data_IF_781510741609
#
_entry.id   IF_781510741609
#
_cell.length_a   1.000
_cell.length_b   1.000
_cell.length_c   1.000
_cell.angle_alpha   90.00
_cell.angle_beta   90.00
_cell.angle_gamma   90.00
#
_symmetry.space_group_name_H-M   'P 1'
#
loop_
_entity.id
_entity.type
_entity.pdbx_description
1 polymer ?
#
# COMPACT_ATOMS: atom_id res chain seq x y z
N UNK A 1 36.69 0.71 25.48
CA UNK A 1 35.46 1.20 24.86
C UNK A 1 35.80 2.03 24.02
N UNK A 2 35.05 2.02 22.52
CA UNK A 2 35.72 2.74 21.49
C UNK A 2 34.32 3.44 20.74
N UNK A 3 34.27 4.65 21.31
CA UNK A 3 33.06 5.79 20.72
C UNK A 3 33.41 6.58 19.26
N UNK A 4 32.82 6.60 18.21
CA UNK A 4 32.73 7.33 17.26
C UNK A 4 31.34 8.03 17.24
N UNK A 5 31.53 9.52 17.29
CA UNK A 5 30.12 10.72 16.90
C UNK A 5 30.00 11.56 15.81
N UNK A 6 29.17 11.77 15.67
CA UNK A 6 29.35 12.98 14.41
C UNK A 6 27.86 13.28 14.56
N UNK A 7 27.97 14.20 13.34
CA UNK A 7 26.86 14.79 12.34
C UNK A 7 26.93 14.99 11.02
N UNK A 8 26.02 14.85 9.72
CA UNK A 8 26.54 15.58 8.56
C UNK A 8 24.88 16.70 8.41
N UNK A 9 25.33 17.67 8.25
CA UNK A 9 24.87 18.63 7.52
C UNK A 9 24.67 18.24 5.79
N UNK A 10 23.37 18.57 5.56
CA UNK A 10 23.27 18.38 3.81
C UNK A 10 21.97 19.47 3.47
N UNK A 11 22.45 20.28 2.44
CA UNK A 11 20.89 20.38 1.53
C UNK A 11 20.78 20.76 0.51
N UNK A 12 19.90 20.97 0.10
CA UNK A 12 19.07 20.12 -1.21
C UNK A 12 18.19 21.53 -1.91
N UNK A 13 18.42 21.87 -3.16
CA UNK A 13 17.10 22.10 -3.98
C UNK A 13 17.44 21.85 -4.96
N UNK A 14 15.92 21.74 -6.17
CA UNK A 14 15.63 21.62 -7.22
C UNK A 14 14.62 22.38 -7.80
N UNK A 15 14.46 22.49 -9.13
CA UNK A 15 13.74 23.45 -10.05
C UNK A 15 13.30 22.74 -11.14
N UNK A 16 11.83 22.72 -11.50
CA UNK A 16 11.69 22.33 -12.94
C UNK A 16 12.37 22.92 -14.14
N UNK A 17 13.39 22.88 -14.91
CA UNK A 17 13.53 23.97 -15.73
C UNK A 17 12.82 23.98 -16.95
N UNK A 18 12.29 22.22 -17.32
CA UNK A 18 11.35 21.62 -18.56
C UNK A 18 9.94 22.32 -18.24
N UNK A 19 9.27 21.64 -16.77
CA UNK A 19 8.31 22.43 -16.65
C UNK A 19 7.96 23.95 -16.63
N UNK A 20 8.79 24.67 -16.27
CA UNK A 20 9.04 26.18 -16.29
C UNK A 20 9.04 26.31 -17.54
N UNK A 21 10.03 26.21 -18.46
CA UNK A 21 9.97 26.03 -19.76
C UNK A 21 8.63 26.27 -20.16
N UNK A 22 7.92 24.62 -20.93
CA UNK A 22 6.69 24.27 -21.27
C UNK A 22 5.26 25.57 -20.77
N UNK A 23 5.51 25.68 -19.58
CA UNK A 23 4.29 26.90 -18.83
C UNK A 23 4.79 27.89 -19.63
N UNK A 24 5.64 28.72 -19.68
CA UNK A 24 6.10 30.07 -19.94
C UNK A 24 5.73 30.06 -21.67
N UNK A 25 5.69 28.74 -22.26
CA UNK A 25 5.07 28.59 -23.78
C UNK A 25 3.58 28.70 -23.45
N UNK A 26 2.83 28.26 -22.88
CA UNK A 26 1.42 27.73 -22.42
C UNK A 26 1.22 26.33 -22.79
N UNK A 27 2.25 26.08 -22.89
CA UNK A 27 1.65 24.46 -23.79
C UNK A 27 0.81 23.72 -22.78
N UNK A 28 -0.84 23.25 -23.75
CA UNK A 28 -1.89 22.56 -22.64
C UNK A 28 -1.72 21.69 -21.80
N UNK A 29 -0.74 20.14 -22.17
CA UNK A 29 -0.72 19.47 -21.43
C UNK A 29 0.13 20.15 -20.54
N UNK A 30 0.81 21.13 -19.70
CA UNK A 30 1.75 20.90 -19.16
C UNK A 30 1.16 22.15 -18.43
N UNK A 31 -0.24 22.65 -18.07
CA UNK A 31 -0.93 23.60 -17.33
C UNK A 31 -1.44 22.81 -16.35
N UNK A 32 -1.24 23.63 -15.01
CA UNK A 32 -1.94 23.14 -13.76
C UNK A 32 -3.27 22.58 -13.96
N UNK A 33 -3.47 21.26 -13.55
CA UNK A 33 -4.98 20.73 -13.30
C UNK A 33 -5.53 20.58 -12.26
N UNK A 34 -7.03 20.64 -12.70
CA UNK A 34 -7.35 20.45 -11.19
C UNK A 34 -7.58 19.59 -10.23
N UNK A 35 -7.24 19.89 -8.80
CA UNK A 35 -6.92 19.15 -7.70
C UNK A 35 -7.69 18.07 -7.46
N UNK A 36 -7.64 16.97 -6.88
CA UNK A 36 -8.97 16.29 -6.23
C UNK A 36 -8.91 16.46 -4.92
N UNK A 37 -10.06 17.69 -4.34
CA UNK A 37 -10.38 17.64 -3.06
C UNK A 37 -11.05 16.94 -2.46
N UNK A 38 -11.90 16.01 -2.78
CA UNK A 38 -12.66 14.98 -1.98
C UNK A 38 -13.48 14.25 -2.68
N UNK A 39 -14.51 13.27 -1.94
CA UNK A 39 -15.44 12.60 -2.70
C UNK A 39 -16.75 12.80 -2.04
N UNK A 40 -17.51 13.26 -2.62
CA UNK A 40 -19.14 13.27 -2.55
C UNK A 40 -19.36 11.61 -2.46
N UNK A 41 -19.87 10.82 -0.85
CA UNK A 41 -20.06 9.56 -0.84
C UNK A 41 -21.89 9.47 -0.23
N UNK A 42 -22.62 8.97 -1.35
CA UNK A 42 -24.15 8.61 -1.30
C UNK A 42 -24.01 7.33 0.02
N UNK A 43 -25.16 8.23 0.91
CA UNK A 43 -25.86 6.89 2.04
C UNK A 43 -27.01 7.11 2.02
N UNK A 44 -27.59 6.32 2.87
CA UNK A 44 -29.27 6.10 3.01
C UNK A 44 -29.25 6.24 4.79
N UNK A 45 -29.75 7.51 4.68
CA UNK A 45 -30.71 8.26 6.19
C UNK A 45 -32.08 7.79 6.34
N UNK A 46 -31.60 7.10 7.53
CA UNK A 46 -33.55 6.28 8.43
C UNK A 46 -34.55 7.81 8.57
N UNK A 47 -35.17 8.09 7.95
CA UNK A 47 -36.61 9.21 7.78
C UNK A 47 -36.58 8.97 9.47
N UNK A 48 -36.71 10.36 10.15
CA UNK A 48 -37.82 10.58 11.10
C UNK A 48 -39.03 10.01 11.18
N UNK A 49 -40.09 9.83 12.24
CA UNK A 49 -40.84 9.14 12.11
C UNK A 49 -41.74 10.25 11.36
N UNK A 50 -41.64 11.39 11.62
CA UNK A 50 -42.37 12.61 10.88
C UNK A 50 -42.38 12.44 9.48
N UNK A 51 -40.72 12.47 8.76
CA UNK A 51 -40.52 12.11 7.42
C UNK A 51 -41.22 11.50 7.16
N UNK A 52 -41.06 10.44 7.39
CA UNK A 52 -41.97 8.62 7.05
C UNK A 52 -43.48 8.84 7.08
N UNK A 53 -44.14 9.21 8.30
CA UNK A 53 -45.45 9.69 7.72
C UNK A 53 -45.98 11.22 6.55
N UNK A 54 -45.05 12.02 6.90
CA UNK A 54 -44.87 13.23 5.45
C UNK A 54 -44.80 12.72 4.08
N UNK A 55 -44.06 11.64 4.05
CA UNK A 55 -44.33 10.70 2.58
C UNK A 55 -45.00 9.57 2.43
N UNK A 56 -45.65 9.37 3.25
CA UNK A 56 -46.56 7.92 3.31
C UNK A 56 -47.99 9.21 3.29
N UNK A 57 -48.23 10.55 3.54
CA UNK A 57 -49.67 11.19 3.59
C UNK A 57 -49.49 11.98 2.07
N UNK A 58 -48.00 12.32 1.56
CA UNK A 58 -48.23 12.86 0.24
C UNK A 58 -48.33 11.88 -0.72
N UNK A 59 -47.99 10.80 -0.64
CA UNK A 59 -47.93 9.63 -1.70
C UNK A 59 -49.61 9.44 -1.45
N UNK A 60 -49.79 9.37 -0.77
CA UNK A 60 -51.50 8.67 -0.46
C UNK A 60 -52.61 9.65 -1.36
N UNK A 61 -51.87 11.50 -0.74
CA UNK A 61 -52.81 12.57 -1.29
C UNK A 61 -52.47 12.98 -2.81
N UNK A 62 -51.42 13.45 -3.14
CA UNK A 62 -50.64 13.73 -4.29
C UNK A 62 -50.46 12.43 -5.45
N UNK A 63 -50.40 11.67 -5.38
CA UNK A 63 -50.34 10.30 -5.85
C UNK A 63 -51.34 9.41 -6.46
N UNK A 64 -51.77 9.05 -4.96
CA UNK A 64 -52.69 7.83 -5.17
C UNK A 64 -54.01 8.53 -4.87
N UNK A 65 -54.08 9.44 -4.19
CA UNK A 65 -55.72 10.02 -4.64
C UNK A 65 -56.21 10.37 -6.35
N UNK A 66 -55.70 11.33 -6.29
CA UNK A 66 -55.60 11.65 -8.00
C UNK A 66 -56.07 10.59 -8.60
N UNK A 67 -55.60 9.54 -8.58
CA UNK A 67 -55.61 8.29 -9.35
C UNK A 67 -56.93 7.57 -8.98
N UNK A 68 -57.39 7.02 -7.99
CA UNK A 68 -58.64 7.03 -7.15
C UNK A 68 -59.76 7.58 -7.44
N UNK A 69 -59.67 8.53 -7.26
CA UNK A 69 -60.62 9.68 -7.71
C UNK A 69 -61.19 9.54 -9.33
N UNK A 70 -60.31 9.42 -10.34
CA UNK A 70 -60.43 8.91 -11.83
C UNK A 70 -61.31 8.04 -12.37
N UNK A 71 -61.42 7.05 -11.25
CA UNK A 71 -62.31 5.44 -11.37
C UNK A 71 -63.51 5.58 -10.07
N UNK A 72 -63.52 6.37 -9.33
CA UNK A 72 -64.46 6.56 -8.32
C UNK A 72 -65.96 6.81 -8.92
N UNK A 73 -66.18 8.22 -9.77
CA UNK A 73 -67.78 7.93 -10.56
C UNK A 73 -67.77 6.89 -11.29
N UNK A 74 -67.27 6.63 -11.93
CA UNK A 74 -67.00 4.97 -13.00
C UNK A 74 -67.66 3.91 -11.65
N UNK A 75 -66.99 3.33 -10.69
CA UNK A 75 -67.36 2.46 -9.66
C UNK A 75 -68.67 3.00 -8.81
N UNK A 76 -69.24 3.97 -8.90
CA UNK A 76 -70.42 4.04 -8.27
C UNK A 76 -71.44 4.62 -9.36
N UNK A 77 -71.14 4.64 -10.49
CA UNK A 77 -72.09 4.40 -11.54
C UNK A 77 -72.44 2.48 -11.62
N UNK A 78 -71.28 1.86 -12.12
CA UNK A 78 -71.68 0.50 -11.79
C UNK A 78 -72.23 -0.24 -10.52
N UNK A 79 -71.81 0.13 -9.57
CA UNK A 79 -72.39 -0.09 -8.15
C UNK A 79 -73.49 0.11 -7.83
N UNK A 80 -74.31 1.31 -8.48
CA UNK A 80 -75.46 1.50 -8.72
C UNK A 80 -76.72 0.54 -9.54
N UNK A 81 -75.92 0.29 -10.73
CA UNK A 81 -76.56 -0.38 -11.97
C UNK A 81 -76.64 -1.79 -11.50
N UNK A 82 -75.72 -2.62 -10.38
CA UNK A 82 -75.70 -3.98 -10.55
C UNK A 82 -74.35 -4.41 -9.48
N UNK A 83 -74.09 -3.95 -8.02
CA UNK A 83 -72.81 -4.42 -7.07
C UNK A 83 -72.15 -5.86 -7.84
N UNK A 84 -72.87 -6.60 -8.22
CA UNK A 84 -72.30 -8.16 -8.73
C UNK A 84 -71.43 -7.76 -9.95
N UNK A 85 -71.55 -6.90 -10.95
CA UNK A 85 -70.71 -6.29 -11.95
C UNK A 85 -69.45 -5.88 -11.62
N UNK A 86 -69.29 -5.54 -10.58
CA UNK A 86 -68.01 -4.55 -9.77
C UNK A 86 -66.76 -5.07 -10.45
N UNK A 87 -66.88 -6.61 -10.01
CA UNK A 87 -65.70 -7.43 -9.84
C UNK A 87 -65.54 -7.86 -11.45
N UNK A 88 -66.74 -8.20 -12.37
CA UNK A 88 -66.68 -8.68 -13.40
C UNK A 88 -66.03 -7.30 -14.51
N UNK A 89 -66.26 -5.63 -14.49
CA UNK A 89 -66.44 -5.09 -15.11
C UNK A 89 -64.81 -4.39 -15.06
N UNK A 90 -64.65 -4.12 -13.70
CA UNK A 90 -63.42 -3.76 -13.29
C UNK A 90 -62.04 -4.60 -12.42
N UNK A 91 -62.02 -5.90 -12.29
CA UNK A 91 -61.15 -6.45 -11.81
C UNK A 91 -60.92 -6.26 -10.76
N UNK A 92 -59.07 -6.39 -10.91
CA UNK A 92 -58.34 -5.81 -9.76
C UNK A 92 -58.42 -4.16 -9.40
N UNK A 93 -59.69 -3.67 -9.42
CA UNK A 93 -59.82 -2.27 -9.97
C UNK A 93 -61.05 -1.86 -8.97
N UNK A 94 -61.22 -2.38 -7.72
CA UNK A 94 -62.31 -2.36 -6.63
C UNK A 94 -62.14 -1.39 -5.17
N UNK A 95 -62.42 -0.78 -4.94
CA UNK A 95 -61.89 0.32 -3.63
C UNK A 95 -60.62 -0.65 -2.81
N UNK A 96 -61.40 -1.87 -2.47
CA UNK A 96 -60.76 -2.27 -1.60
C UNK A 96 -58.97 -3.09 -2.21
N UNK A 97 -59.20 -3.66 -3.63
CA UNK A 97 -57.73 -3.52 -4.18
C UNK A 97 -57.07 -2.30 -4.78
N UNK A 98 -57.70 -1.52 -4.60
CA UNK A 98 -56.95 -0.21 -4.24
C UNK A 98 -56.37 -0.14 -3.18
N UNK A 99 -57.11 -0.01 -2.07
CA UNK A 99 -56.27 -0.05 -0.76
C UNK A 99 -54.90 -0.96 -0.63
N UNK A 100 -55.56 -2.20 -1.08
CA UNK A 100 -54.68 -3.20 -1.01
C UNK A 100 -53.11 -2.98 -1.80
N UNK A 101 -53.40 -2.16 -3.38
CA UNK A 101 -52.73 -1.50 -4.26
C UNK A 101 -52.02 -0.49 -2.96
N UNK A 102 -52.39 0.71 -2.95
CA UNK A 102 -51.70 1.72 -1.92
C UNK A 102 -51.11 1.12 -0.97
N UNK A 103 -51.38 0.13 -0.05
CA UNK A 103 -50.79 -0.26 0.70
C UNK A 103 -49.13 -1.30 0.20
N UNK A 104 -49.31 -2.00 -1.04
CA UNK A 104 -48.44 -2.64 -1.46
C UNK A 104 -46.82 -1.47 -2.16
N UNK A 105 -47.75 -0.24 -2.77
CA UNK A 105 -46.90 0.82 -3.02
C UNK A 105 -46.59 1.69 -1.77
N UNK A 106 -46.83 1.57 -0.90
CA UNK A 106 -46.20 2.22 0.33
C UNK A 106 -45.71 1.11 1.02
N UNK A 107 -45.45 -0.13 0.62
CA UNK A 107 -44.49 -0.88 0.90
C UNK A 107 -43.46 -1.08 -0.19
N UNK A 108 -43.48 -0.46 -1.30
CA UNK A 108 -42.96 -0.14 -2.42
C UNK A 108 -41.60 0.86 -1.85
N UNK A 109 -40.17 0.31 -1.97
CA UNK A 109 -38.72 1.41 -1.46
C UNK A 109 -38.81 1.13 -0.12
N UNK A 110 -39.28 0.76 0.99
CA UNK A 110 -39.21 0.44 2.11
C UNK A 110 -37.94 -0.64 2.60
N UNK A 111 -36.72 -0.49 3.08
CA UNK A 111 -35.96 -1.64 3.75
C UNK A 111 -36.03 -2.30 4.46
N UNK A 112 -36.14 -3.52 4.97
CA UNK A 112 -36.56 -4.39 5.88
C UNK A 112 -37.53 -3.82 6.70
N UNK A 113 -38.68 -3.14 6.34
CA UNK A 113 -39.59 -2.43 6.86
C UNK A 113 -39.67 -0.91 6.99
N UNK A 114 -38.51 0.07 6.59
CA UNK A 114 -37.96 1.09 7.47
C UNK A 114 -38.23 1.58 6.13
N UNK A 115 -38.56 3.09 5.89
CA UNK A 115 -37.78 4.09 5.26
C UNK A 115 -36.84 4.76 5.23
N UNK A 116 -35.95 4.94 3.96
CA UNK A 116 -34.76 5.67 4.48
C UNK A 116 -34.70 7.13 2.99
N UNK A 117 -34.12 8.16 3.32
CA UNK A 117 -33.43 9.23 2.26
C UNK A 117 -32.41 9.01 1.60
N UNK A 118 -31.89 9.41 0.68
CA UNK A 118 -30.37 9.21 0.28
C UNK A 118 -30.31 10.56 0.42
N UNK A 119 -29.12 10.81 1.07
CA UNK A 119 -28.01 11.54 1.09
C UNK A 119 -27.00 11.62 1.14
N UNK A 120 -26.00 13.25 0.32
CA UNK A 120 -24.90 13.10 -0.25
C UNK A 120 -24.12 13.77 0.84
N UNK A 121 -22.53 12.96 1.54
CA UNK A 121 -21.89 13.22 2.50
C UNK A 121 -20.47 13.58 1.68
N UNK A 122 -19.97 14.94 1.81
CA UNK A 122 -18.81 15.37 1.27
C UNK A 122 -17.54 15.02 2.48
N UNK A 123 -16.92 14.68 1.68
CA UNK A 123 -15.28 13.74 2.33
C UNK A 123 -14.37 14.06 1.88
N UNK A 124 -13.86 15.25 2.56
CA UNK A 124 -12.01 15.55 2.12
C UNK A 124 -11.04 14.90 1.90
N UNK A 125 -10.44 14.64 0.87
CA UNK A 125 -9.70 13.55 0.62
C UNK A 125 -7.95 14.17 0.83
N UNK A 126 -7.82 15.70 1.58
CA UNK A 126 -6.45 16.05 1.75
C UNK A 126 -6.07 16.13 0.48
N UNK A 127 -5.23 17.02 1.20
CA UNK A 127 -3.70 17.19 -0.37
C UNK A 127 -3.38 16.13 -1.05
N UNK A 128 -3.01 15.35 0.15
CA UNK A 128 -1.47 14.39 -0.35
C UNK A 128 -2.45 13.07 0.88
N UNK A 129 -3.77 12.91 1.02
CA UNK A 129 -4.49 11.77 2.02
C UNK A 129 -4.22 12.45 3.28
N UNK A 130 -3.24 13.11 3.60
CA UNK A 130 -2.92 13.61 5.21
C UNK A 130 -4.39 14.23 5.43
N UNK A 131 -4.48 14.10 7.15
CA UNK A 131 -5.60 15.39 7.64
C UNK A 131 -7.24 14.11 7.04
N UNK A 132 -7.23 13.18 6.26
CA UNK A 132 -8.49 12.25 5.76
C UNK A 132 -8.72 11.60 6.88
N UNK A 133 -8.49 11.65 7.92
CA UNK A 133 -9.26 10.60 9.06
C UNK A 133 -9.98 12.12 10.04
N UNK A 134 -9.06 12.70 10.11
CA UNK A 134 -9.42 14.36 10.94
C UNK A 134 -11.04 15.28 10.26
N UNK A 135 -10.71 15.54 8.91
CA UNK A 135 -11.95 15.90 8.16
C UNK A 135 -12.46 15.19 7.78
N UNK A 136 -12.78 13.72 7.83
CA UNK A 136 -14.27 12.93 7.36
C UNK A 136 -15.13 13.00 8.01
N UNK A 137 -16.20 13.69 8.01
CA UNK A 137 -17.20 13.69 8.79
C UNK A 137 -17.39 12.37 9.25
N UNK A 138 -17.45 11.35 8.99
CA UNK A 138 -17.68 9.76 9.11
C UNK A 138 -16.41 9.33 10.45
N UNK A 139 -15.54 10.22 10.68
CA UNK A 139 -14.50 9.17 11.29
C UNK A 139 -14.15 9.91 12.34
N UNK A 140 -14.40 11.89 12.13
CA UNK A 140 -14.42 12.80 13.17
C UNK A 140 -15.58 12.80 14.29
N UNK A 141 -16.08 12.21 13.83
CA UNK A 141 -17.57 12.23 14.88
C UNK A 141 -18.61 12.92 14.47
N UNK A 142 -18.40 13.49 13.72
CA UNK A 142 -19.77 14.03 13.05
C UNK A 142 -20.71 14.11 12.42
N UNK A 143 -20.49 12.57 11.62
CA UNK A 143 -21.40 11.70 11.50
C UNK A 143 -21.00 10.46 12.19
N UNK A 144 -21.87 9.59 13.14
CA UNK A 144 -22.07 8.20 13.37
C UNK A 144 -22.47 7.12 12.64
N UNK A 145 -22.20 6.53 11.51
CA UNK A 145 -22.48 5.75 10.38
C UNK A 145 -23.07 4.62 11.31
N UNK A 146 -22.23 3.59 12.25
CA UNK A 146 -22.99 2.77 12.98
C UNK A 146 -23.87 3.01 14.39
N UNK A 147 -24.62 4.34 14.20
CA UNK A 147 -26.07 4.66 15.02
C UNK A 147 -26.66 3.86 14.51
N UNK A 148 -27.41 3.10 15.77
CA UNK A 148 -28.55 2.64 15.98
C UNK A 148 -29.98 3.33 16.23
N UNK A 149 -31.15 3.17 15.57
CA UNK A 149 -32.50 4.07 16.58
C UNK A 149 -32.77 2.87 16.78
N UNK A 150 -33.92 2.84 17.86
CA UNK A 150 -34.80 2.03 18.74
C UNK A 150 -36.04 2.36 18.06
N UNK A 151 -37.01 1.64 18.05
CA UNK A 151 -38.60 1.77 17.76
C UNK A 151 -39.18 2.46 16.93
N UNK A 152 -37.89 2.50 15.83
CA UNK A 152 -38.09 3.90 14.53
C UNK A 152 -39.59 3.50 13.85
N UNK A 153 -39.88 4.59 13.40
CA UNK A 153 -40.91 4.57 12.09
C UNK A 153 -42.52 3.63 13.13
N UNK A 154 -42.87 3.68 14.19
CA UNK A 154 -43.42 3.04 14.69
C UNK A 154 -43.08 1.35 14.57
N UNK A 155 -41.78 0.65 14.84
CA UNK A 155 -42.00 -0.09 14.44
C UNK A 155 -41.12 -0.63 15.40
N UNK A 156 -41.02 -2.16 16.22
CA UNK A 156 -40.10 -2.50 17.41
C UNK A 156 -38.71 -3.25 16.90
N UNK A 157 -37.43 -2.90 17.78
CA UNK A 157 -36.78 -3.56 17.88
C UNK A 157 -35.51 -2.43 17.00
N UNK A 158 -34.84 -2.61 17.09
CA UNK A 158 -33.68 -1.65 16.61
C UNK A 158 -32.83 -1.76 14.76
N UNK A 159 -32.71 -0.73 14.45
CA UNK A 159 -32.78 -0.35 12.95
C UNK A 159 -31.15 0.55 12.70
N UNK A 160 -30.25 0.54 12.05
CA UNK A 160 -29.43 1.15 11.44
C UNK A 160 -29.77 2.84 11.11
N UNK A 161 -29.50 3.58 11.66
CA UNK A 161 -29.87 5.15 11.17
C UNK A 161 -29.02 5.32 9.65
N UNK A 162 -28.18 4.87 9.53
CA UNK A 162 -27.32 4.84 8.18
C UNK A 162 -27.37 3.87 7.63
N UNK A 163 -27.65 3.49 6.18
CA UNK A 163 -26.84 2.20 5.63
C UNK A 163 -26.54 2.56 4.09
N UNK A 164 -25.47 2.07 3.43
CA UNK A 164 -25.00 1.78 2.11
C UNK A 164 -26.13 1.74 0.92
N UNK A 165 -25.97 2.40 0.00
CA UNK A 165 -26.47 2.56 -1.03
C UNK A 165 -26.64 1.28 -1.81
N UNK A 166 -27.45 0.43 -2.14
CA UNK A 166 -27.29 -0.74 -2.65
C UNK A 166 -27.25 -0.85 -4.28
N UNK A 167 -27.29 0.15 -5.13
CA UNK A 167 -26.88 0.76 -6.74
C UNK A 167 -26.34 2.09 -7.16
N UNK A 168 -25.46 1.21 -8.11
CA UNK A 168 -24.65 2.34 -8.80
C UNK A 168 -23.45 2.78 -7.75
N UNK A 169 -22.85 3.29 -7.81
CA UNK A 169 -21.18 4.21 -7.70
C UNK A 169 -21.68 4.99 -5.87
N UNK A 170 -21.07 4.28 -5.16
CA UNK A 170 -21.73 5.12 -3.96
C UNK A 170 -20.92 6.15 -3.34
N UNK A 171 -19.53 6.69 -4.63
CA UNK A 171 -18.82 7.74 -4.46
C UNK A 171 -18.49 8.56 -5.52
N UNK A 172 -18.54 9.59 -6.16
CA UNK A 172 -18.22 10.37 -6.74
C UNK A 172 -16.83 11.49 -6.64
N UNK A 173 -16.32 11.98 -7.38
CA UNK A 173 -14.78 12.29 -6.83
C UNK A 173 -14.97 14.17 -7.25
N UNK A 174 -14.58 14.95 -6.29
CA UNK A 174 -14.95 16.11 -6.52
C UNK A 174 -13.61 16.84 -6.62
N UNK A 175 -13.53 17.64 -7.72
CA UNK A 175 -12.12 18.47 -8.50
C UNK A 175 -12.72 19.85 -7.72
N UNK A 176 -11.21 20.29 -7.85
CA UNK A 176 -11.38 21.77 -7.60
C UNK A 176 -11.42 22.78 -9.20
N UNK A 177 -12.93 23.36 -9.06
CA UNK A 177 -12.57 24.38 -10.10
C UNK A 177 -12.25 24.53 -11.19
N UNK A 178 -11.88 24.85 -12.21
CA UNK A 178 -10.69 25.37 -13.19
C UNK A 178 -10.86 26.88 -13.07
N UNK A 179 -11.75 27.20 -12.58
CA UNK A 179 -11.79 29.07 -12.19
C UNK A 179 -11.23 29.18 -11.29
N UNK A 180 -11.20 28.33 -10.40
CA UNK A 180 -10.28 29.02 -8.83
C UNK A 180 -8.84 28.89 -9.17
N UNK A 181 -8.02 28.36 -10.49
CA UNK A 181 -7.01 28.52 -10.67
C UNK A 181 -6.12 29.65 -10.77
N UNK A 182 -6.25 30.40 -9.87
CA UNK A 182 -5.93 32.17 -10.02
C UNK A 182 -4.73 32.48 -11.40
N UNK A 183 -3.63 31.20 -11.90
CA UNK A 183 -2.78 31.38 -12.78
C UNK A 183 -2.29 29.94 -12.99
N UNK A 184 -2.70 29.52 -13.92
CA UNK A 184 -2.74 28.28 -15.09
C UNK A 184 -1.28 27.79 -15.53
N UNK A 185 -0.71 28.54 -15.54
CA UNK A 185 0.76 28.53 -16.19
C UNK A 185 1.65 28.77 -15.10
N UNK A 186 1.60 29.00 -14.09
CA UNK A 186 2.41 29.66 -12.73
C UNK A 186 3.80 28.29 -12.66
N UNK A 187 4.98 29.18 -12.81
CA UNK A 187 6.10 28.25 -13.30
C UNK A 187 6.42 27.47 -11.92
N UNK A 188 7.03 26.45 -11.94
CA UNK A 188 7.11 25.35 -10.64
C UNK A 188 7.67 26.30 -9.46
N UNK A 189 7.71 25.90 -8.55
CA UNK A 189 8.46 26.80 -7.32
C UNK A 189 9.67 26.02 -6.70
N UNK A 190 10.65 26.58 -6.83
CA UNK A 190 11.88 26.44 -6.43
C UNK A 190 11.84 25.79 -4.97
N UNK A 191 11.93 24.08 -5.10
CA UNK A 191 12.07 23.39 -3.59
C UNK A 191 13.40 24.03 -2.65
N UNK A 192 13.62 23.73 -1.57
CA UNK A 192 14.87 23.87 -0.90
C UNK A 192 14.27 23.43 0.29
N UNK A 193 15.30 22.64 0.54
CA UNK A 193 15.34 21.72 2.56
C UNK A 193 16.89 21.80 2.55
N UNK A 194 16.94 21.89 4.22
CA UNK A 194 18.04 21.02 4.72
C UNK A 194 18.17 20.48 6.22
N UNK A 195 19.42 19.33 6.33
CA UNK A 195 18.93 18.79 7.50
C UNK A 195 20.25 18.69 8.07
N UNK A 196 20.34 18.22 9.74
CA UNK A 196 21.65 17.72 10.20
C UNK A 196 21.41 16.06 10.68
N UNK A 197 22.37 15.44 9.98
CA UNK A 197 21.78 13.64 10.78
C UNK A 197 22.88 13.54 11.60
N UNK A 198 23.00 13.14 12.94
CA UNK A 198 23.60 13.21 13.68
C UNK A 198 23.81 11.32 14.11
N UNK A 199 24.83 10.79 14.28
CA UNK A 199 25.31 9.44 14.44
C UNK A 199 26.34 9.35 15.44
N UNK A 200 26.39 7.82 16.55
CA UNK A 200 26.70 7.71 17.66
C UNK A 200 27.20 5.93 17.19
N UNK A 201 28.38 5.51 17.57
CA UNK A 201 28.95 4.25 17.88
C UNK A 201 29.72 3.87 18.83
N UNK A 202 29.18 3.21 19.42
CA UNK A 202 29.92 2.16 20.60
C UNK A 202 30.18 0.85 20.34
N UNK A 203 31.31 1.26 20.58
CA UNK A 203 32.12 -0.69 20.47
C UNK A 203 33.14 -1.37 21.98
N UNK A 204 32.52 -1.91 22.64
CA UNK A 204 33.18 -2.74 23.82
C UNK A 204 34.09 -3.88 23.48
N UNK A 205 35.17 -4.09 23.62
CA UNK A 205 36.20 -5.12 23.31
C UNK A 205 36.28 -5.80 24.70
N UNK A 206 35.27 -7.26 24.59
CA UNK A 206 35.37 -7.70 25.54
C UNK A 206 35.93 -8.10 26.45
N UNK A 207 36.53 -8.74 25.45
CA UNK A 207 38.02 -9.48 25.50
C UNK A 207 39.38 -9.35 23.72
N UNK A 208 40.46 -9.93 23.46
CA UNK A 208 41.06 -9.90 22.55
C UNK A 208 39.99 -10.13 20.91
N UNK A 209 39.15 -11.40 21.55
CA UNK A 209 38.59 -12.06 20.53
C UNK A 209 36.82 -11.84 20.14
N UNK A 210 36.82 -11.13 21.48
CA UNK A 210 34.79 -10.48 21.73
C UNK A 210 34.97 -9.22 21.49
N UNK A 211 33.89 -8.76 20.61
CA UNK A 211 33.27 -7.53 20.45
C UNK A 211 32.04 -7.35 20.62
N UNK A 212 31.54 -6.50 21.15
CA UNK A 212 29.87 -5.97 20.87
C UNK A 212 29.95 -4.52 20.40
N UNK A 213 28.81 -4.26 19.75
CA UNK A 213 28.81 -2.85 19.41
C UNK A 213 27.34 -2.10 19.21
N UNK A 214 26.99 -1.26 19.55
CA UNK A 214 25.33 -0.18 19.17
C UNK A 214 26.13 0.65 18.23
N UNK A 215 24.92 1.04 17.80
CA UNK A 215 24.98 2.24 16.44
C UNK A 215 23.70 2.85 16.39
N UNK A 216 23.81 3.86 16.38
CA UNK A 216 22.73 5.03 15.88
C UNK A 216 22.97 5.84 14.80
N UNK A 217 22.20 5.87 13.40
CA UNK A 217 22.86 6.85 12.53
C UNK A 217 21.25 7.42 11.97
N UNK A 218 21.24 8.52 11.56
CA UNK A 218 20.16 9.61 10.96
C UNK A 218 20.84 9.71 9.47
N UNK A 219 19.87 10.20 9.06
CA UNK A 219 19.63 9.68 7.12
C UNK A 219 18.93 10.61 6.38
N UNK A 220 18.76 11.76 6.30
CA UNK A 220 17.88 11.76 5.22
C UNK A 220 18.36 11.96 3.80
N UNK A 221 17.22 11.65 2.88
CA UNK A 221 16.92 11.62 1.27
C UNK A 221 15.83 13.13 1.10
N UNK A 222 16.81 13.77 0.47
CA UNK A 222 15.67 14.75 -0.10
C UNK A 222 15.25 13.97 -1.42
N UNK A 223 13.55 14.33 -1.75
CA UNK A 223 12.89 14.69 -2.87
C UNK A 223 14.22 14.50 -4.45
N UNK A 224 13.98 13.37 -5.23
CA UNK A 224 14.25 13.80 -6.53
C UNK A 224 13.68 14.62 -7.48
N UNK A 225 14.54 14.68 -8.38
CA UNK A 225 13.35 15.96 -9.35
C UNK A 225 12.62 15.60 -10.24
N UNK A 226 12.02 13.93 -10.47
CA UNK A 226 11.24 13.46 -10.93
C UNK A 226 9.78 13.33 -9.43
N UNK A 227 10.26 13.07 -8.03
CA UNK A 227 9.31 13.51 -6.91
C UNK A 227 8.81 14.88 -6.59
N UNK A 228 9.89 15.53 -6.64
CA UNK A 228 9.47 17.52 -6.35
C UNK A 228 8.73 17.80 -7.69
N UNK A 229 8.57 16.99 -9.17
CA UNK A 229 7.93 17.98 -10.46
C UNK A 229 6.85 16.58 -10.52
N UNK A 230 5.55 17.82 -11.10
CA UNK A 230 4.78 17.46 -11.53
C UNK A 230 4.76 16.93 -12.75
N UNK A 231 5.76 16.72 -13.00
CA UNK A 231 5.96 16.43 -14.78
C UNK A 231 5.88 14.88 -15.20
N UNK A 232 4.94 14.24 -15.02
CA UNK A 232 5.03 12.78 -15.37
C UNK A 232 4.32 13.22 -17.04
N UNK A 233 5.91 13.20 -17.92
CA UNK A 233 5.89 13.95 -19.19
C UNK A 233 4.36 13.10 -20.05
N UNK A 234 3.80 14.01 -20.70
CA UNK A 234 2.95 13.80 -22.10
C UNK A 234 1.89 13.11 -21.91
N UNK A 235 1.21 12.57 -20.48
CA UNK A 235 0.15 12.09 -20.15
C UNK A 235 -1.19 12.94 -19.96
N UNK A 236 -2.18 12.72 -20.38
CA UNK A 236 -3.90 13.14 -19.58
C UNK A 236 -3.88 12.94 -18.09
N UNK A 237 -3.18 12.49 -17.68
CA UNK A 237 -3.21 12.30 -15.91
C UNK A 237 -2.96 13.58 -15.40
N UNK A 238 -4.12 13.86 -13.75
CA UNK A 238 -4.01 14.50 -13.35
C UNK A 238 -3.24 14.21 -12.26
N UNK A 239 -1.95 14.23 -12.63
CA UNK A 239 -0.97 13.61 -11.24
C UNK A 239 -0.52 14.82 -10.56
N UNK A 240 -0.96 15.20 -9.35
CA UNK A 240 -0.77 16.37 -8.78
C UNK A 240 -0.20 16.12 -7.17
N UNK A 241 0.40 15.10 -6.63
CA UNK A 241 1.55 14.75 -5.43
C UNK A 241 2.50 14.55 -6.43
N UNK A 242 3.08 15.71 -5.15
CA UNK A 242 4.42 15.56 -4.93
C UNK A 242 4.82 15.51 -3.73
N UNK A 243 6.04 14.93 -3.48
CA UNK A 243 7.37 15.26 -2.32
C UNK A 243 7.38 16.86 -1.60
N UNK A 244 6.64 17.02 -0.62
CA UNK A 244 6.77 18.18 0.21
C UNK A 244 7.85 17.95 0.80
N UNK A 245 7.90 16.89 1.92
CA UNK A 245 9.46 16.94 2.92
C UNK A 245 9.73 14.95 2.37
N UNK A 246 11.47 15.51 2.99
CA UNK A 246 12.62 14.53 2.86
C UNK A 246 11.91 13.24 3.86
N UNK A 247 12.41 12.25 3.02
CA UNK A 247 12.75 11.00 4.15
C UNK A 247 13.75 10.92 5.37
N UNK A 248 13.17 11.14 6.30
CA UNK A 248 14.26 10.64 7.83
C UNK A 248 14.05 9.43 8.24
N UNK A 249 15.31 8.82 7.87
CA UNK A 249 15.56 7.37 8.68
C UNK A 249 16.23 8.00 9.77
N UNK A 250 15.73 6.89 10.72
CA UNK A 250 16.60 6.51 12.05
C UNK A 250 16.92 5.26 11.84
N UNK A 251 17.96 4.83 12.44
CA UNK A 251 18.63 3.41 11.77
C UNK A 251 19.20 3.13 13.51
N UNK A 252 18.88 2.09 14.22
CA UNK A 252 19.86 1.53 15.25
C UNK A 252 20.13 -0.18 14.88
N UNK A 253 21.60 -0.54 14.99
CA UNK A 253 22.18 -1.68 14.87
C UNK A 253 22.83 -2.05 16.29
N UNK A 254 22.07 -3.17 16.47
CA UNK A 254 23.42 -3.96 17.80
C UNK A 254 23.73 -4.97 17.15
N UNK A 255 25.20 -5.27 17.41
CA UNK A 255 25.90 -6.45 17.00
C UNK A 255 27.02 -7.01 18.01
N UNK A 256 27.47 -8.63 17.51
CA UNK A 256 27.97 -8.97 18.52
C UNK A 256 28.72 -9.90 17.16
N UNK A 257 30.51 -9.81 17.64
CA UNK A 257 31.43 -10.56 16.49
C UNK A 257 32.46 -11.19 17.89
N UNK A 258 32.46 -12.28 17.35
CA UNK A 258 33.95 -13.23 18.06
C UNK A 258 34.64 -14.11 16.83
N UNK A 259 35.80 -13.62 17.24
CA UNK A 259 36.82 -14.54 16.56
C UNK A 259 36.99 -15.81 17.07
N UNK A 260 36.87 -17.06 16.75
CA UNK A 260 37.04 -18.33 17.60
C UNK A 260 38.33 -19.00 17.19
N UNK A 261 39.62 -18.00 16.66
CA UNK A 261 40.41 -19.04 16.08
C UNK A 261 41.25 -19.11 17.47
N UNK A 262 41.14 -18.59 18.40
CA UNK A 262 41.86 -18.91 19.68
C UNK A 262 41.18 -20.43 20.29
N UNK A 263 40.21 -20.80 19.52
CA UNK A 263 39.20 -21.63 20.28
C UNK A 263 39.93 -23.49 18.64
N UNK A 264 40.18 -22.98 18.15
CA UNK A 264 40.39 -23.77 17.11
C UNK A 264 42.12 -23.60 16.10
N UNK A 265 43.07 -23.73 16.87
CA UNK A 265 44.59 -23.50 16.43
C UNK A 265 44.94 -23.48 15.44
N UNK A 266 43.96 -24.70 14.73
CA UNK A 266 44.49 -24.87 13.10
C UNK A 266 43.48 -24.21 12.04
N UNK A 267 42.62 -23.56 12.56
CA UNK A 267 41.75 -22.48 11.72
C UNK A 267 42.90 -20.96 11.80
N UNK A 268 42.73 -20.70 10.35
CA UNK A 268 43.62 -19.51 10.36
C UNK A 268 42.57 -18.38 10.68
N UNK A 269 41.06 -18.45 10.26
CA UNK A 269 40.23 -17.49 10.08
C UNK A 269 39.11 -18.65 10.78
N UNK A 270 38.09 -18.26 11.85
CA UNK A 270 37.37 -18.70 12.59
C UNK A 270 36.21 -17.52 13.23
N UNK A 271 35.56 -16.56 12.37
CA UNK A 271 34.58 -15.59 12.55
C UNK A 271 33.42 -15.68 13.04
N UNK A 272 32.74 -15.22 13.85
CA UNK A 272 31.15 -14.81 13.54
C UNK A 272 30.69 -13.54 13.93
N UNK A 273 29.77 -13.14 13.24
CA UNK A 273 29.08 -12.33 13.02
C UNK A 273 27.65 -12.17 13.08
N UNK A 274 26.52 -11.81 14.28
CA UNK A 274 25.78 -11.42 14.85
C UNK A 274 25.11 -10.11 14.65
N UNK A 275 24.09 -9.43 13.86
CA UNK A 275 23.62 -8.03 14.01
C UNK A 275 22.20 -8.16 13.84
N UNK A 276 21.47 -7.26 15.08
CA UNK A 276 19.77 -6.96 15.08
C UNK A 276 20.42 -5.83 14.43
N UNK A 277 19.05 -5.52 13.51
CA UNK A 277 18.96 -4.16 13.01
C UNK A 277 17.67 -3.34 12.81
N UNK A 278 17.44 -2.17 13.30
CA UNK A 278 15.69 -1.74 13.05
C UNK A 278 15.83 -0.40 12.70
N UNK A 279 15.06 -0.19 11.40
CA UNK A 279 15.25 1.27 10.44
C UNK A 279 13.93 1.75 10.70
N UNK A 280 13.78 2.71 10.50
CA UNK A 280 12.43 3.53 10.35
C UNK A 280 12.62 5.01 9.86
N UNK A 281 11.65 4.85 8.54
CA UNK A 281 11.77 5.76 7.18
C UNK A 281 10.54 6.75 7.89
N UNK A 282 10.70 7.67 7.69
CA UNK A 282 9.52 9.07 8.34
C UNK A 282 9.22 9.60 7.49
N UNK A 283 8.21 10.04 6.38
CA UNK A 283 8.00 10.73 5.24
C UNK A 283 7.85 9.65 3.82
N UNK A 284 8.01 8.59 4.24
CA UNK A 284 8.25 7.64 3.17
C UNK A 284 7.69 7.89 1.55
N UNK A 285 8.76 8.27 1.01
CA UNK A 285 8.03 8.39 -0.68
C UNK A 285 7.82 7.38 -1.57
N UNK A 286 6.87 7.36 -2.13
CA UNK A 286 6.08 6.07 -3.09
C UNK A 286 5.08 6.62 -3.55
N UNK A 287 4.58 5.55 -4.63
CA UNK A 287 3.63 6.52 -5.80
C UNK A 287 1.88 5.87 -5.35
N UNK A 288 1.21 6.18 -5.60
CA UNK A 288 0.01 5.73 -5.48
C UNK A 288 -0.75 4.76 -6.97
N UNK A 289 -1.75 4.31 -7.02
CA UNK A 289 -2.08 3.77 -8.61
C UNK A 289 -2.20 4.78 -9.84
N UNK A 290 -2.46 5.92 -9.56
CA UNK A 290 -2.48 7.01 -10.93
C UNK A 290 -1.29 7.45 -10.82
N UNK A 291 0.17 7.07 -10.12
CA UNK A 291 1.69 7.56 -10.37
C UNK A 291 1.46 8.86 -9.55
N UNK A 292 0.48 9.56 -8.62
CA UNK A 292 0.90 10.55 -7.83
C UNK A 292 1.87 10.06 -7.07
N UNK A 293 2.89 10.67 -6.69
CA UNK A 293 3.85 10.88 -5.57
C UNK A 293 3.13 11.16 -4.23
N UNK A 294 3.39 10.04 -2.86
CA UNK A 294 2.65 10.22 -2.16
C UNK A 294 3.45 10.03 -0.91
N UNK A 295 3.64 10.75 0.39
CA UNK A 295 4.45 10.61 1.34
C UNK A 295 3.77 9.73 2.81
N UNK A 296 4.17 8.93 2.92
CA UNK A 296 3.62 7.86 3.97
C UNK A 296 4.28 7.93 5.39
N UNK A 297 3.71 8.29 6.22
CA UNK A 297 4.04 8.55 7.62
C UNK A 297 5.11 7.72 8.02
N UNK A 298 5.05 6.21 7.77
CA UNK A 298 6.19 5.50 8.38
C UNK A 298 7.21 4.33 7.65
N UNK A 299 7.81 3.75 7.05
CA UNK A 299 8.10 2.61 6.57
C UNK A 299 9.12 2.10 7.85
N UNK A 300 9.16 0.92 8.69
CA UNK A 300 9.57 0.30 9.33
C UNK A 300 10.20 -0.76 9.42
N UNK A 301 11.70 -1.29 9.52
CA UNK A 301 12.00 -3.03 9.00
C UNK A 301 13.75 -3.16 10.00
N UNK A 302 13.15 -4.21 10.11
CA UNK A 302 14.00 -4.68 11.58
C UNK A 302 13.91 -6.62 11.11
N UNK A 303 15.33 -6.98 11.65
CA UNK A 303 15.86 -7.90 11.58
C UNK A 303 17.13 -8.48 11.74
N UNK A 304 17.66 -9.66 12.08
CA UNK A 304 18.88 -10.07 11.78
C UNK A 304 19.41 -10.68 10.86
N UNK A 305 21.28 -10.56 10.97
CA UNK A 305 21.77 -10.50 10.04
C UNK A 305 23.07 -11.54 11.10
N UNK A 306 23.29 -12.24 10.31
CA UNK A 306 24.69 -13.88 10.52
C UNK A 306 25.62 -13.31 9.50
N UNK A 307 26.89 -13.39 9.84
CA UNK A 307 27.94 -13.91 8.81
C UNK A 307 28.90 -14.66 10.07
N UNK A 308 29.51 -15.70 8.88
CA UNK A 308 30.00 -16.55 9.57
C UNK A 308 31.40 -17.18 8.36
N UNK A 309 32.59 -17.23 8.89
CA UNK A 309 33.29 -17.86 8.09
C UNK A 309 34.72 -18.63 8.82
N UNK A 310 34.91 -20.00 8.09
CA UNK A 310 36.39 -20.71 8.18
C UNK A 310 37.03 -20.56 7.73
N UNK A 311 38.63 -20.95 7.61
CA UNK A 311 39.23 -20.85 6.89
C UNK A 311 40.48 -22.01 7.28
N UNK A 312 40.76 -22.30 6.60
CA UNK A 312 42.63 -23.47 7.20
C UNK A 312 43.61 -23.48 6.56
N UNK A 313 43.16 -22.17 5.36
CA UNK A 313 44.54 -21.64 4.74
C UNK A 313 43.95 -22.83 3.40
N UNK A 314 43.69 -24.00 3.61
CA UNK A 314 42.89 -24.95 2.42
C UNK A 314 42.13 -25.20 1.90
N UNK A 315 41.36 -24.97 2.89
CA UNK A 315 39.72 -25.28 2.99
C UNK A 315 39.30 -24.01 3.30
N UNK A 316 37.99 -23.83 3.01
CA UNK A 316 37.37 -22.76 3.25
C UNK A 316 35.62 -22.79 3.48
N UNK A 317 34.66 -22.38 4.49
CA UNK A 317 33.37 -21.96 4.38
C UNK A 317 33.36 -20.72 4.49
N UNK A 318 32.08 -19.92 3.91
CA UNK A 318 31.64 -18.52 4.35
C UNK A 318 30.25 -18.87 4.21
N UNK A 319 29.39 -18.32 5.33
CA UNK A 319 28.25 -18.77 5.69
C UNK A 319 27.36 -16.89 5.90
N UNK A 320 26.42 -16.47 4.98
CA UNK A 320 25.38 -15.22 5.06
C UNK A 320 24.24 -15.96 5.61
N UNK A 321 23.76 -15.14 6.70
CA UNK A 321 22.10 -15.81 6.81
C UNK A 321 21.14 -13.70 7.09
N UNK A 322 20.03 -13.66 6.70
CA UNK A 322 19.72 -12.85 7.17
C UNK A 322 17.57 -13.43 7.40
N UNK A 323 17.45 -12.84 8.49
CA UNK A 323 15.69 -13.02 8.97
C UNK A 323 15.56 -11.67 8.98
N UNK A 324 14.26 -11.79 8.34
CA UNK A 324 13.13 -10.36 8.56
C UNK A 324 11.90 -10.66 9.58
N UNK A 325 12.53 -10.02 10.78
CA UNK A 325 11.32 -9.47 11.77
C UNK A 325 10.18 -9.20 11.69
N UNK A 326 10.69 -7.94 11.16
CA UNK A 326 9.66 -7.12 10.56
C UNK A 326 9.65 -6.35 9.08
N UNK A 327 8.89 -5.80 8.38
CA UNK A 327 8.72 -5.10 7.29
C UNK A 327 7.64 -4.01 6.62
N UNK A 328 7.08 -3.16 7.42
CA UNK A 328 5.86 -3.12 7.45
C UNK A 328 5.31 -1.19 7.05
N UNK A 329 4.74 -0.85 6.21
CA UNK A 329 4.45 0.52 5.76
C UNK A 329 3.07 1.02 6.55
N UNK A 330 3.27 2.26 7.61
CA UNK A 330 2.42 2.43 8.20
C UNK A 330 1.88 4.29 8.35
N UNK A 331 0.45 3.95 7.74
CA UNK A 331 -0.25 5.52 7.99
C UNK A 331 -1.79 5.48 7.82
N UNK A 332 -2.02 5.82 9.11
CA UNK A 332 -3.14 5.91 9.48
C UNK A 332 -4.58 6.79 8.74
N UNK A 333 -3.80 7.68 7.99
CA UNK A 333 -4.93 8.59 6.96
C UNK A 333 -4.57 7.85 5.64
N UNK A 334 -3.73 7.04 5.34
CA UNK A 334 -4.02 6.47 3.68
C UNK A 334 -4.57 4.92 3.93
N UNK A 335 -5.07 4.32 5.40
CA UNK A 335 -5.38 3.26 5.61
C UNK A 335 -7.06 3.61 5.38
N UNK A 336 -7.62 4.83 6.05
CA UNK A 336 -8.82 5.16 6.35
C UNK A 336 -9.43 5.44 5.24
N UNK A 337 -8.50 6.15 3.55
CA UNK A 337 -9.34 5.94 2.32
C UNK A 337 -9.79 4.28 1.80
N UNK A 338 -9.18 3.60 2.28
CA UNK A 338 -10.41 2.38 1.87
C UNK A 338 -11.73 2.12 2.51
N UNK A 339 -11.68 2.62 3.91
CA UNK A 339 -12.78 2.18 4.95
C UNK A 339 -13.42 3.68 4.91
N UNK A 340 -13.76 4.27 3.83
CA UNK A 340 -14.19 5.91 4.23
C UNK A 340 -15.21 6.09 5.04
N UNK A 341 -16.31 4.67 5.46
CA UNK A 341 -17.09 4.79 6.00
C UNK A 341 -17.16 3.77 6.72
N UNK A 342 -16.78 3.86 8.48
CA UNK A 342 -17.23 3.11 9.01
C UNK A 342 -18.33 2.07 9.30
N UNK A 343 -18.11 0.88 9.24
CA UNK A 343 -19.31 0.24 9.45
C UNK A 343 -20.19 -0.61 8.05
N UNK A 344 -19.72 0.38 7.17
CA UNK A 344 -19.94 0.01 5.80
C UNK A 344 -19.68 -0.88 4.90
N UNK A 345 -18.01 -1.15 4.83
CA UNK A 345 -16.94 -1.92 4.43
C UNK A 345 -17.78 -3.28 4.23
N UNK A 346 -17.96 -3.84 3.34
CA UNK A 346 -18.12 -5.37 2.96
C UNK A 346 -17.03 -6.05 3.32
N UNK A 347 -15.31 -5.54 3.68
CA UNK A 347 -14.31 -6.37 3.84
C UNK A 347 -13.72 -6.18 5.78
N UNK A 348 -12.42 -6.31 5.78
CA UNK A 348 -12.57 -6.17 7.04
C UNK A 348 -11.28 -5.00 7.09
N UNK A 349 -11.55 -3.86 8.21
CA UNK A 349 -10.70 -2.31 8.33
C UNK A 349 -9.33 -2.20 7.26
N UNK A 350 -8.69 -1.60 7.02
CA UNK A 350 -7.30 -1.72 6.89
C UNK A 350 -6.65 -0.96 8.04
N UNK A 351 -5.93 -2.15 8.82
CA UNK A 351 -4.47 -1.63 9.68
C UNK A 351 -3.47 -0.38 9.36
N UNK A 352 -3.66 0.45 10.04
CA UNK A 352 -2.97 1.67 9.94
C UNK A 352 -1.38 1.33 9.75
N UNK A 353 -0.49 0.15 9.92
CA UNK A 353 0.64 -0.79 9.30
C UNK A 353 0.57 -1.64 8.38
N UNK A 354 0.73 -2.23 7.51
CA UNK A 354 0.57 -3.07 6.13
C UNK A 354 1.93 -3.86 6.36
N UNK A 355 1.90 -4.81 6.27
CA UNK A 355 3.16 -5.98 6.31
C UNK A 355 3.75 -5.85 4.72
N UNK A 356 5.06 -5.18 4.50
CA UNK A 356 5.25 -4.81 2.79
C UNK A 356 4.43 -3.64 2.26
N UNK A 357 3.20 -3.42 2.38
CA UNK A 357 3.06 -1.93 1.66
C UNK A 357 1.47 -1.95 1.83
N UNK A 358 0.60 -1.21 1.46
CA UNK A 358 -0.75 -1.11 1.92
C UNK A 358 -1.24 -1.34 0.14
N UNK A 359 -2.14 -2.01 -0.24
CA UNK A 359 -2.64 -2.21 -1.49
C UNK A 359 -2.30 -0.89 -2.62
N UNK A 360 -1.85 -1.52 -3.89
CA UNK A 360 -1.62 -0.49 -5.16
C UNK A 360 -0.38 -0.08 -4.65
N UNK A 361 0.27 0.56 -3.58
CA UNK A 361 1.34 1.22 -3.57
C UNK A 361 3.02 0.11 -4.09
N UNK A 362 4.09 0.43 -4.81
CA UNK A 362 5.00 -0.06 -4.81
C UNK A 362 5.90 -0.53 -3.85
N UNK A 363 6.02 -0.08 -2.44
CA UNK A 363 6.51 -0.70 -1.67
C UNK A 363 6.15 -1.96 -1.21
N UNK A 364 4.90 -2.51 -1.35
CA UNK A 364 4.17 -3.71 -1.30
C UNK A 364 5.04 -4.84 -2.22
N UNK A 365 5.62 -4.29 -3.19
CA UNK A 365 6.29 -5.40 -3.59
C UNK A 365 7.89 -5.58 -3.79
N UNK A 366 8.37 -4.90 -2.57
CA UNK A 366 9.72 -5.10 -2.26
C UNK A 366 9.79 -5.83 -0.66
N UNK A 367 8.44 -6.30 -0.95
CA UNK A 367 8.48 -7.41 0.60
C UNK A 367 9.62 -8.17 0.29
N UNK A 368 10.48 -8.15 1.29
CA UNK A 368 12.03 -9.20 1.72
C UNK A 368 11.50 -10.63 1.99
N UNK A 369 12.00 -11.70 1.48
CA UNK A 369 12.17 -13.32 1.91
C UNK A 369 12.13 -12.86 3.38
N UNK A 370 11.27 -13.97 3.91
CA UNK A 370 11.26 -14.19 5.43
C UNK A 370 13.13 -14.32 6.19
N UNK A 371 13.80 -15.17 5.04
CA UNK A 371 14.89 -15.62 5.78
C UNK A 371 15.63 -15.83 3.85
N UNK A 372 16.84 -15.46 4.07
CA UNK A 372 17.50 -15.69 2.75
C UNK A 372 19.06 -16.59 3.67
N UNK A 373 19.65 -17.27 2.80
CA UNK A 373 20.59 -18.18 3.60
C UNK A 373 21.87 -18.43 2.65
N UNK A 374 23.01 -18.03 2.50
CA UNK A 374 23.91 -18.24 1.63
C UNK A 374 25.31 -18.65 1.92
N UNK A 375 25.33 -20.16 1.46
CA UNK A 375 26.50 -20.61 1.52
C UNK A 375 27.51 -21.14 0.40
N UNK A 376 29.31 -20.83 0.94
CA UNK A 376 29.95 -20.64 -0.23
C UNK A 376 31.40 -21.37 0.66
N UNK A 377 31.75 -22.81 -0.11
CA UNK A 377 32.64 -23.51 0.02
C UNK A 377 33.87 -24.26 -0.63
N UNK A 378 34.63 -24.18 -0.33
CA UNK A 378 35.91 -24.10 -1.32
C UNK A 378 37.12 -25.09 -0.83
N UNK A 379 38.08 -25.24 -1.68
CA UNK A 379 39.15 -25.73 -1.52
C UNK A 379 40.30 -24.80 -2.39
N UNK A 380 41.98 -24.22 -2.12
CA UNK A 380 42.49 -24.35 -2.28
C UNK A 380 43.88 -25.04 -2.27
N UNK A 381 44.05 -25.44 -3.69
CA UNK A 381 44.88 -27.07 -3.97
C UNK A 381 45.83 -26.77 -4.90
N UNK A 382 46.95 -27.20 -4.81
CA UNK A 382 48.51 -27.45 -5.61
C UNK A 382 49.42 -26.16 -5.14
N UNK A 383 49.39 -25.37 -4.17
CA UNK A 383 49.82 -24.75 -3.16
C UNK A 383 48.66 -23.20 -4.02
N UNK A 384 48.32 -23.18 -4.07
CA UNK A 384 46.96 -22.12 -4.46
C UNK A 384 46.91 -22.00 -5.83
N UNK A 385 47.64 -22.83 -6.47
CA UNK A 385 47.32 -22.48 -7.85
C UNK A 385 45.91 -22.72 -8.08
N UNK A 386 44.91 -23.72 -8.01
CA UNK A 386 43.78 -23.91 -8.30
C UNK A 386 42.83 -23.68 -6.92
N UNK A 387 42.19 -23.25 -7.36
CA UNK A 387 40.50 -22.74 -6.38
C UNK A 387 39.68 -23.18 -7.03
N UNK A 388 38.78 -24.76 -6.14
CA UNK A 388 37.35 -24.73 -6.55
C UNK A 388 36.23 -24.47 -5.36
N UNK A 389 35.41 -23.85 -5.56
CA UNK A 389 34.26 -24.49 -5.20
C UNK A 389 33.20 -24.08 -5.12
N UNK A 390 32.00 -23.87 -4.50
CA UNK A 390 30.54 -24.56 -4.96
C UNK A 390 29.59 -23.28 -3.92
N UNK A 391 28.79 -22.57 -4.18
CA UNK A 391 27.67 -21.87 -3.46
C UNK A 391 26.21 -22.49 -3.32
N UNK A 392 25.83 -22.39 -2.55
CA UNK A 392 24.06 -22.18 -2.41
C UNK A 392 23.79 -21.34 -1.92
N UNK A 393 22.41 -20.83 -2.50
CA UNK A 393 21.70 -19.75 -2.54
C UNK A 393 20.07 -20.09 -2.41
N UNK A 394 19.94 -20.20 -0.24
CA UNK A 394 18.28 -20.36 -0.66
C UNK A 394 17.26 -18.80 -0.13
N UNK A 395 16.26 -19.00 -0.56
CA UNK A 395 15.37 -17.75 -0.15
C UNK A 395 14.38 -18.11 0.25
N UNK A 396 13.25 -17.93 1.28
CA UNK A 396 12.11 -18.49 1.78
C UNK A 396 11.02 -17.52 0.99
N UNK A 397 10.01 -18.41 0.88
CA UNK A 397 8.44 -17.46 0.25
C UNK A 397 8.55 -15.97 1.32
N UNK A 398 8.19 -14.83 0.46
CA UNK A 398 7.71 -13.76 0.87
C UNK A 398 6.01 -13.36 1.15
N UNK A 399 5.43 -13.76 2.03
CA UNK A 399 4.25 -14.00 2.26
C UNK A 399 3.36 -12.54 3.41
N UNK A 400 2.63 -11.95 2.97
CA UNK A 400 2.21 -11.30 3.74
C UNK A 400 0.81 -11.62 4.41
N UNK A 401 0.23 -11.26 5.76
CA UNK A 401 -0.61 -12.11 6.44
C UNK A 401 -1.87 -11.15 5.65
N UNK A 402 -1.45 -9.59 5.82
CA UNK A 402 -2.10 -8.86 5.21
C UNK A 402 -2.89 -8.92 3.92
N UNK A 403 -2.32 -9.92 3.00
CA UNK A 403 -2.69 -9.85 1.23
C UNK A 403 -3.94 -10.72 1.40
N UNK A 404 -4.36 -11.91 2.29
CA UNK A 404 -5.87 -12.14 2.31
C UNK A 404 -6.76 -11.51 2.39
N UNK A 405 -6.64 -10.07 3.67
CA UNK A 405 -7.31 -9.53 4.03
C UNK A 405 -7.99 -8.53 2.95
N UNK A 406 -7.37 -8.07 2.04
CA UNK A 406 -7.08 -6.87 0.98
C UNK A 406 -8.18 -7.14 0.15
N UNK A 407 -9.02 -8.42 0.06
CA UNK A 407 -9.91 -8.91 -1.37
C UNK A 407 -9.67 -8.46 -2.28
N UNK A 408 -10.81 -7.81 -3.31
CA UNK A 408 -10.08 -7.62 -4.68
C UNK A 408 -9.61 -6.27 -5.00
N UNK A 409 -9.11 -5.72 -3.69
CA UNK A 409 -8.35 -4.78 -3.84
C UNK A 409 -6.99 -4.98 -4.23
N UNK A 410 -6.58 -5.90 -3.44
CA UNK A 410 -5.43 -6.65 -3.47
C UNK A 410 -5.12 -7.17 -4.94
N UNK A 411 -6.15 -7.97 -5.34
CA UNK A 411 -5.99 -8.26 -6.80
C UNK A 411 -5.30 -6.98 -7.81
N UNK A 412 -5.15 -5.47 -7.63
CA UNK A 412 -5.17 -4.78 -8.67
C UNK A 412 -3.69 -4.54 -8.76
N UNK A 413 -3.09 -3.64 -9.87
CA UNK A 413 -1.70 -3.30 -10.14
C UNK A 413 -0.62 -3.20 -8.84
N UNK A 414 0.41 -3.48 -8.70
CA UNK A 414 1.80 -3.51 -7.87
C UNK A 414 1.32 -4.84 -6.63
N UNK A 415 0.99 -5.73 -7.26
CA UNK A 415 0.74 -7.15 -6.37
C UNK A 415 2.39 -7.51 -6.73
N UNK A 416 2.69 -7.92 -5.15
CA UNK A 416 4.34 -8.74 -5.69
C UNK A 416 3.50 -9.71 -6.31
N UNK A 417 5.10 -10.40 -6.92
CA UNK A 417 5.10 -11.90 -7.69
C UNK A 417 4.77 -12.91 -6.26
N UNK A 418 4.49 -13.62 -6.63
CA UNK A 418 4.43 -15.12 -5.55
C UNK A 418 5.61 -15.52 -5.87
N UNK A 419 6.57 -15.35 -4.90
CA UNK A 419 7.80 -15.80 -4.71
C UNK A 419 8.29 -17.46 -3.57
N UNK A 420 7.92 -18.71 -4.55
CA UNK A 420 7.97 -19.81 -4.12
C UNK A 420 9.38 -19.68 -3.48
N UNK A 421 9.80 -20.49 -2.61
CA UNK A 421 11.32 -20.90 -2.14
C UNK A 421 12.28 -21.25 -3.07
N UNK A 422 13.34 -20.65 -3.16
CA UNK A 422 14.50 -21.29 -3.90
C UNK A 422 15.87 -21.75 -3.69
N UNK A 423 16.18 -22.71 -4.71
CA UNK A 423 17.56 -23.01 -3.84
C UNK A 423 18.37 -23.22 -5.16
N UNK A 424 19.51 -22.93 -5.07
CA UNK A 424 20.51 -22.16 -6.46
C UNK A 424 21.75 -23.23 -5.76
N UNK A 425 21.99 -23.50 -6.97
CA UNK A 425 23.56 -24.00 -6.64
C UNK A 425 24.29 -23.62 -8.14
N UNK A 426 25.60 -23.35 -7.20
CA UNK A 426 26.69 -22.59 -8.43
C UNK A 426 27.37 -23.28 -8.02
N UNK A 427 28.89 -23.48 -8.99
CA UNK A 427 30.27 -24.04 -8.78
C UNK A 427 31.34 -23.11 -9.50
N UNK A 428 32.13 -23.37 -8.98
CA UNK A 428 33.75 -22.53 -9.95
C UNK A 428 34.76 -22.63 -9.92
N UNK A 429 36.05 -22.95 -10.57
CA UNK A 429 36.98 -23.47 -10.37
C UNK A 429 37.79 -21.78 -11.08
N UNK A 430 39.39 -21.67 -10.38
CA UNK A 430 39.86 -20.64 -11.03
C UNK A 430 41.63 -21.44 -11.31
N UNK A 431 41.98 -21.90 -11.74
CA UNK A 431 43.26 -22.43 -12.16
C UNK A 431 44.40 -21.10 -12.66
N UNK A 432 45.49 -20.94 -11.85
CA UNK A 432 46.85 -19.90 -12.52
C UNK A 432 47.98 -21.08 -13.12
N UNK A 433 47.48 -21.16 -14.11
CA UNK A 433 48.63 -21.67 -15.52
C UNK A 433 49.68 -21.35 -15.15
N UNK A 434 50.34 -20.07 -14.93
CA UNK A 434 51.12 -18.88 -14.84
C UNK A 434 51.41 -18.25 -14.17
N UNK A 435 52.37 -16.91 -13.58
CA UNK A 435 51.78 -16.30 -12.56
C UNK A 435 51.41 -14.85 -13.35
N UNK A 436 51.16 -14.97 -14.46
CA UNK A 436 50.76 -14.08 -15.35
C UNK A 436 49.33 -14.47 -15.96
N UNK A 437 48.61 -15.60 -16.19
CA UNK A 437 47.75 -16.47 -16.88
C UNK A 437 47.06 -17.42 -16.29
N UNK A 438 45.70 -16.58 -15.68
CA UNK A 438 44.56 -17.92 -15.00
C UNK A 438 43.45 -17.96 -15.60
N UNK A 439 42.79 -19.07 -15.70
CA UNK A 439 41.63 -19.76 -15.94
C UNK A 439 40.74 -19.80 -14.97
N UNK A 440 39.50 -19.39 -15.66
CA UNK A 440 38.10 -18.80 -14.72
C UNK A 440 37.37 -20.11 -15.50
N UNK A 441 36.43 -20.67 -14.62
CA UNK A 441 35.24 -21.63 -14.83
C UNK A 441 34.44 -21.37 -13.99
N UNK A 442 33.10 -21.31 -14.06
CA UNK A 442 31.81 -21.10 -14.05
C UNK A 442 30.73 -21.66 -13.90
N UNK A 443 29.99 -22.25 -13.12
CA UNK A 443 28.91 -22.90 -13.88
C UNK A 443 27.61 -22.49 -12.96
N UNK A 444 26.91 -21.83 -13.28
CA UNK A 444 25.53 -21.24 -12.46
C UNK A 444 24.31 -21.74 -12.35
N UNK A 445 23.55 -21.95 -11.37
CA UNK A 445 21.88 -23.00 -11.64
C UNK A 445 22.13 -23.92 -12.31
N UNK A 446 23.47 -25.13 -11.69
CA UNK A 446 23.40 -26.41 -11.71
C UNK A 446 22.32 -27.33 -12.01
N UNK A 447 21.16 -26.87 -10.98
CA UNK A 447 19.99 -27.96 -11.42
C UNK A 447 18.80 -27.76 -11.65
N UNK A 448 19.60 -26.42 -13.25
CA UNK A 448 18.62 -25.62 -14.04
C UNK A 448 17.22 -25.34 -13.64
N UNK A 449 17.18 -24.96 -12.09
CA UNK A 449 16.19 -24.69 -11.33
C UNK A 449 15.22 -23.57 -12.75
N UNK A 450 14.04 -23.69 -12.82
CA UNK A 450 12.83 -22.24 -13.18
C UNK A 450 12.47 -21.61 -11.72
N UNK A 451 12.93 -20.27 -11.91
CA UNK A 451 12.34 -19.31 -10.86
C UNK A 451 12.67 -18.07 -11.07
N UNK A 452 12.26 -17.17 -10.22
CA UNK A 452 11.79 -15.29 -10.20
C UNK A 452 13.20 -14.86 -8.95
N UNK A 453 13.86 -14.25 -9.12
CA UNK A 453 14.79 -13.33 -8.21
C UNK A 453 13.49 -12.67 -6.95
N UNK A 454 13.80 -13.22 -6.07
CA UNK A 454 13.53 -12.46 -4.57
C UNK A 454 12.96 -10.59 -5.12
N UNK A 455 11.91 -10.07 -4.95
CA UNK A 455 11.84 -8.74 -4.90
C UNK A 455 11.65 -8.36 -6.16
N UNK A 456 11.70 -9.52 -7.41
CA UNK A 456 11.75 -8.71 -8.94
C UNK A 456 10.33 -8.46 -8.85
N UNK A 457 10.18 -7.17 -9.56
CA UNK A 457 8.82 -6.39 -9.73
C UNK A 457 8.34 -7.12 -11.41
N UNK A 458 9.11 -7.71 -12.03
CA UNK A 458 8.77 -8.47 -13.65
C UNK A 458 8.85 -9.97 -13.48
N UNK A 459 7.84 -10.19 -13.86
CA UNK A 459 8.13 -11.69 -14.08
C UNK A 459 8.81 -12.32 -14.96
N UNK A 460 10.16 -11.66 -14.84
CA UNK A 460 11.63 -12.35 -16.22
C UNK A 460 12.05 -13.24 -15.28
N UNK A 461 11.90 -14.38 -15.25
CA UNK A 461 12.99 -15.74 -14.85
C UNK A 461 14.27 -15.23 -14.62
N UNK A 462 14.96 -16.00 -13.70
CA UNK A 462 16.47 -15.77 -13.72
C UNK A 462 16.84 -16.92 -14.74
N UNK A 463 18.39 -16.56 -14.98
CA UNK A 463 18.94 -17.50 -15.85
C UNK A 463 18.88 -19.02 -16.02
N UNK A 464 18.66 -19.90 -16.53
CA UNK A 464 18.87 -21.01 -16.58
C UNK A 464 20.53 -21.84 -16.05
N UNK A 465 20.90 -22.97 -16.54
CA UNK A 465 21.93 -23.63 -16.32
C UNK A 465 23.18 -22.61 -17.42
N UNK A 466 24.14 -21.94 -16.73
CA UNK A 466 24.58 -21.68 -17.57
C UNK A 466 26.51 -21.29 -17.34
N UNK A 467 27.30 -21.72 -18.39
CA UNK A 467 28.65 -22.23 -18.36
C UNK A 467 29.39 -21.37 -18.92
N UNK A 468 30.33 -20.72 -18.10
CA UNK A 468 31.23 -19.40 -18.35
C UNK A 468 33.02 -19.73 -17.95
N UNK A 469 33.41 -19.52 -18.99
CA UNK A 469 34.75 -19.27 -19.48
C UNK A 469 35.94 -18.27 -19.35
N UNK A 470 36.50 -17.81 -18.41
CA UNK A 470 37.40 -16.97 -18.53
C UNK A 470 38.67 -16.79 -18.90
N UNK A 471 39.50 -15.88 -19.32
CA UNK A 471 40.86 -16.03 -19.18
C UNK A 471 41.69 -14.92 -18.59
N UNK A 472 42.54 -14.36 -17.67
CA UNK A 472 43.09 -13.22 -17.66
C UNK A 472 44.47 -13.43 -17.53
N UNK A 473 44.91 -12.51 -18.57
CA UNK A 473 46.47 -11.97 -19.02
C UNK A 473 46.89 -11.08 -18.80
N UNK A 474 47.83 -11.58 -17.83
CA UNK A 474 48.70 -10.02 -17.12
C UNK A 474 50.26 -9.92 -18.25
N UNK A 475 50.36 -9.07 -18.16
CA UNK A 475 51.79 -8.31 -18.85
C UNK A 475 52.58 -7.06 -18.47
#
# INVERSE_FOLDING_TARGET
LQVNAGARYSDYWSYDDKLADMRSQQHKDWAIQPTLKGYHYRVQRLMSDQEAADYEDRFAEEIFAPFYKQYEEDWQFISDLDPSLLEAIFGHTTKESFETQLNRSLQGGKINGYRYTEETVYVPSGENHRGYTANNPFTNGEIDSTEQVTDAQGQKGTVNKYIPVTSGSDRKPVYQDESEIKDKWEKPKKQKDHAWVPHIGLTAFITDDIRVYARYNEFVRFPSLFESSLAMAGSNKRSTGVAGNPEHAYNWEIGYVHDLSSYFPSLEYADLKVNYFHNRIKNYIDRDWDFNITQFSEKTMSGLELQARIDTGKYFANFGGTYRIKQQLCDNDYAQTFTPIPGFSTGREMPDCVDGGFPRTFARTSLQPKYSLNLDVGARLFNEDLLVGARAVYHSEAKSKSESAFGIIGWGMNRSNYWNPILVFDAYASYQIHENLNVDLAVSNITNQYYLDPMARTALPAPGRTIRMGLTARF
#
